data_IF_853598908199
#
_entry.id   IF_853598908199
#
_cell.length_a   1.000
_cell.length_b   1.000
_cell.length_c   1.000
_cell.angle_alpha   90.00
_cell.angle_beta   90.00
_cell.angle_gamma   90.00
#
_symmetry.space_group_name_H-M   'P 1'
#
loop_
_entity.id
_entity.type
_entity.pdbx_description
1 polymer ?
#
# COMPACT_ATOMS: atom_id res chain seq x y z
N UNK A 1 7.82 -36.13 -18.79
CA UNK A 1 7.05 -36.03 -17.87
C UNK A 1 7.27 -34.99 -17.20
N UNK A 2 8.13 -33.96 -18.22
CA UNK A 2 7.94 -32.14 -17.66
C UNK A 2 6.81 -31.29 -18.26
N UNK A 3 6.12 -31.60 -18.95
CA UNK A 3 5.00 -31.31 -19.32
C UNK A 3 3.71 -31.13 -18.54
N UNK A 4 3.47 -31.80 -17.51
CA UNK A 4 2.24 -32.17 -16.69
C UNK A 4 3.31 -31.82 -15.51
N UNK A 5 3.83 -31.15 -14.99
CA UNK A 5 4.55 -30.54 -13.87
C UNK A 5 4.68 -28.89 -14.31
N UNK A 6 4.85 -28.77 -15.61
CA UNK A 6 4.59 -27.22 -15.94
C UNK A 6 2.94 -26.49 -16.17
N UNK A 7 2.57 -27.85 -16.31
CA UNK A 7 1.06 -27.53 -16.71
C UNK A 7 -0.09 -27.40 -14.93
N UNK A 8 0.72 -28.33 -14.09
CA UNK A 8 0.40 -28.46 -13.00
C UNK A 8 0.72 -26.85 -12.20
N UNK A 9 2.18 -26.38 -11.92
CA UNK A 9 2.48 -25.25 -11.59
C UNK A 9 1.35 -23.81 -12.25
N UNK A 10 1.34 -23.70 -13.46
CA UNK A 10 0.43 -23.19 -13.93
C UNK A 10 -0.89 -22.98 -13.68
N UNK A 11 -1.64 -23.90 -13.36
CA UNK A 11 -3.04 -23.90 -12.56
C UNK A 11 -3.28 -23.70 -11.55
N UNK A 12 -2.14 -23.89 -10.64
CA UNK A 12 -1.65 -23.49 -9.25
C UNK A 12 -1.48 -21.91 -9.12
N UNK A 13 -0.59 -21.72 -10.17
CA UNK A 13 -0.49 -20.16 -10.40
C UNK A 13 -1.67 -19.27 -10.48
N UNK A 14 -2.78 -19.91 -11.08
CA UNK A 14 -3.76 -19.13 -11.65
C UNK A 14 -4.51 -18.99 -10.60
N UNK A 15 -5.17 -19.84 -9.53
CA UNK A 15 -5.64 -19.96 -8.52
C UNK A 15 -4.95 -19.19 -7.51
N UNK A 16 -3.80 -19.03 -7.45
CA UNK A 16 -2.98 -18.38 -6.47
C UNK A 16 -2.92 -16.41 -6.73
N UNK A 17 -3.10 -16.68 -7.90
CA UNK A 17 -3.59 -15.10 -8.66
C UNK A 17 -4.62 -14.57 -8.18
N UNK A 18 -5.94 -15.45 -8.63
CA UNK A 18 -7.25 -15.18 -8.10
C UNK A 18 -7.69 -14.99 -6.89
N UNK A 19 -6.81 -15.86 -6.26
CA UNK A 19 -6.65 -15.08 -4.27
C UNK A 19 -6.28 -13.95 -4.30
N UNK A 20 -4.99 -13.68 -4.63
CA UNK A 20 -4.01 -12.82 -4.40
C UNK A 20 -4.67 -11.17 -5.02
N UNK A 21 -5.60 -11.20 -6.13
CA UNK A 21 -6.47 -10.23 -6.70
C UNK A 21 -7.16 -9.91 -5.89
N UNK A 22 -8.14 -10.68 -5.26
CA UNK A 22 -9.13 -10.69 -4.36
C UNK A 22 -9.17 -10.43 -2.93
N UNK A 23 -8.19 -10.77 -2.35
CA UNK A 23 -7.14 -10.20 -1.22
C UNK A 23 -6.77 -8.70 -1.33
N UNK A 24 -6.12 -8.32 -2.73
CA UNK A 24 -5.94 -7.08 -2.95
C UNK A 24 -7.12 -5.97 -2.89
N UNK A 25 -8.49 -6.45 -3.62
CA UNK A 25 -9.75 -5.69 -4.11
C UNK A 25 -9.96 -5.99 -2.78
N UNK A 26 -10.29 -6.65 -1.52
CA UNK A 26 -10.35 -6.48 -0.09
C UNK A 26 -9.43 -5.26 0.32
N UNK A 27 -8.05 -5.32 0.79
CA UNK A 27 -7.38 -4.53 1.42
C UNK A 27 -7.47 -3.49 0.95
N UNK A 28 -7.73 -2.76 -0.44
CA UNK A 28 -8.25 -1.71 -1.00
C UNK A 28 -9.80 -0.95 -0.97
N UNK A 29 -10.57 -1.81 -0.43
CA UNK A 29 -11.85 -1.88 -0.21
C UNK A 29 -11.74 -1.24 1.25
N UNK A 30 -10.82 -1.94 2.10
CA UNK A 30 -11.08 -1.66 3.68
C UNK A 30 -10.26 -0.15 3.89
N UNK A 31 -9.03 -0.14 3.46
CA UNK A 31 -7.97 1.09 3.12
C UNK A 31 -7.57 1.50 2.15
N UNK A 32 -8.38 2.58 1.29
CA UNK A 32 -7.81 2.74 -0.26
C UNK A 32 -6.77 3.22 -0.17
N UNK A 33 -5.55 3.07 -1.14
CA UNK A 33 -4.02 3.05 -1.05
C UNK A 33 -3.86 2.24 -0.25
N UNK A 34 -3.74 1.23 0.38
CA UNK A 34 -3.36 -0.14 0.88
C UNK A 34 -2.07 -0.90 0.13
N UNK A 35 -2.55 -1.12 -1.22
CA UNK A 35 -1.71 -1.79 -2.32
C UNK A 35 -1.02 -1.29 -2.98
N UNK A 36 -0.44 -0.14 -2.80
CA UNK A 36 0.75 1.19 -3.26
C UNK A 36 2.03 0.50 -3.07
N UNK A 37 2.98 0.47 -4.01
CA UNK A 37 4.10 -0.08 -3.68
C UNK A 37 5.01 0.96 -2.26
N UNK A 38 4.22 1.82 -2.11
CA UNK A 38 5.37 2.68 -1.10
C UNK A 38 4.67 2.34 0.37
N UNK A 39 3.99 0.72 0.10
CA UNK A 39 3.11 0.68 1.72
C UNK A 39 3.71 -0.66 1.96
N UNK A 40 3.62 -1.07 3.49
CA UNK A 40 4.06 -2.14 3.96
C UNK A 40 3.30 -3.42 3.26
N UNK A 41 1.52 -3.17 3.48
CA UNK A 41 0.62 -3.70 2.51
C UNK A 41 1.02 -4.14 1.05
N UNK A 42 1.14 -3.07 0.31
CA UNK A 42 1.89 -3.12 -1.31
C UNK A 42 2.82 -3.39 -1.30
N UNK A 43 4.30 -3.86 -0.48
CA UNK A 43 5.21 -4.66 -0.67
C UNK A 43 4.84 -6.19 -0.26
N UNK A 44 3.63 -6.40 0.49
CA UNK A 44 2.98 -7.93 0.70
C UNK A 44 2.86 -8.15 -0.29
N UNK A 45 1.70 -7.90 -0.68
CA UNK A 45 0.07 -8.08 -1.37
C UNK A 45 -0.06 -7.71 -2.59
N UNK A 46 0.52 -6.09 -3.14
CA UNK A 46 0.03 -5.50 -4.30
C UNK A 46 0.85 -6.06 -5.56
N UNK A 47 0.76 -5.02 -6.27
CA UNK A 47 1.12 -6.02 -7.71
C UNK A 47 2.52 -5.77 -7.57
N UNK A 48 3.59 -6.51 -7.74
CA UNK A 48 5.13 -6.69 -7.43
C UNK A 48 5.79 -6.57 -6.09
N UNK A 49 4.39 -7.24 -5.09
CA UNK A 49 4.87 -7.55 -3.68
C UNK A 49 5.41 -8.52 -3.68
N UNK A 50 5.88 -9.46 -2.81
CA UNK A 50 6.01 -10.61 -2.32
C UNK A 50 5.12 -11.55 -2.58
N UNK A 51 3.97 -11.31 -2.21
CA UNK A 51 2.84 -12.67 -2.76
C UNK A 51 2.51 -12.75 -4.79
N UNK A 52 2.76 -11.56 -5.18
CA UNK A 52 2.95 -11.39 -6.54
C UNK A 52 4.13 -12.16 -7.23
N UNK A 53 5.10 -11.56 -6.51
CA UNK A 53 6.34 -12.22 -7.17
C UNK A 53 6.38 -13.68 -7.58
N UNK A 54 5.94 -13.97 -5.83
CA UNK A 54 6.30 -15.69 -5.81
C UNK A 54 5.15 -16.29 -6.81
N UNK A 55 3.83 -15.76 -7.12
CA UNK A 55 2.87 -16.30 -8.52
C UNK A 55 3.56 -16.47 -9.43
N UNK A 56 3.97 -15.34 -9.57
CA UNK A 56 4.79 -14.68 -10.73
C UNK A 56 5.90 -15.55 -11.49
N UNK A 57 7.10 -16.28 -10.07
CA UNK A 57 8.00 -17.41 -10.33
C UNK A 57 7.60 -18.82 -10.89
N UNK A 58 6.53 -19.12 -9.73
CA UNK A 58 5.80 -20.00 -10.13
C UNK A 58 5.15 -20.15 -11.50
N UNK A 59 4.65 -19.18 -12.11
CA UNK A 59 4.17 -19.80 -13.31
C UNK A 59 4.77 -19.44 -14.57
N UNK A 60 6.27 -18.78 -14.28
CA UNK A 60 6.96 -19.02 -15.42
C UNK A 60 8.14 -19.73 -14.85
N UNK A 61 8.09 -20.48 -13.75
CA UNK A 61 9.45 -21.81 -13.77
C UNK A 61 10.29 -21.15 -13.24
N UNK A 62 10.77 -19.64 -12.72
CA UNK A 62 11.74 -19.08 -12.14
C UNK A 62 11.66 -18.74 -10.77
N UNK A 63 11.60 -19.90 -10.01
CA UNK A 63 11.77 -19.56 -8.47
C UNK A 63 12.63 -19.00 -7.52
N UNK A 64 13.71 -18.96 -8.58
CA UNK A 64 14.80 -18.09 -8.12
C UNK A 64 14.77 -16.81 -8.32
N UNK A 65 14.64 -16.40 -9.44
CA UNK A 65 14.48 -14.97 -10.07
C UNK A 65 13.27 -14.54 -8.76
N UNK A 66 12.07 -15.34 -8.12
CA UNK A 66 11.13 -14.83 -7.87
C UNK A 66 11.54 -14.64 -6.14
N UNK A 67 12.52 -15.56 -5.78
CA UNK A 67 13.25 -15.54 -4.15
C UNK A 67 14.12 -14.65 -4.23
N UNK A 68 14.51 -13.84 -5.69
CA UNK A 68 15.18 -12.59 -5.09
C UNK A 68 14.38 -11.27 -5.03
N UNK A 69 13.32 -11.23 -6.26
CA UNK A 69 12.51 -10.38 -6.33
C UNK A 69 11.72 -9.62 -4.91
N UNK A 70 11.23 -11.23 -4.10
CA UNK A 70 10.83 -10.93 -2.70
C UNK A 70 11.96 -10.80 -2.13
N UNK A 71 12.77 -10.67 -1.92
CA UNK A 71 13.97 -10.06 -1.55
C UNK A 71 14.01 -8.36 -1.36
N UNK A 72 14.47 -8.23 -2.73
CA UNK A 72 14.33 -6.56 -2.82
C UNK A 72 12.91 -6.34 -2.21
N UNK A 73 11.37 -6.65 -2.35
CA UNK A 73 10.38 -6.14 -1.74
C UNK A 73 10.41 -6.40 -0.53
N UNK A 74 11.51 -7.11 0.83
CA UNK A 74 11.42 -6.90 2.29
C UNK A 74 12.37 -5.87 2.11
N UNK A 75 13.83 -6.05 1.79
CA UNK A 75 14.82 -5.12 2.21
C UNK A 75 15.03 -4.29 1.37
N UNK A 76 14.93 -4.10 0.25
CA UNK A 76 15.15 -2.97 -0.80
C UNK A 76 14.75 -1.43 -0.46
N UNK A 77 15.19 -0.38 -0.71
CA UNK A 77 14.56 0.96 -0.67
C UNK A 77 13.16 1.37 -1.32
N UNK A 78 12.42 1.80 -0.15
CA UNK A 78 10.73 1.51 -0.25
C UNK A 78 10.35 0.15 -0.20
N UNK A 79 10.79 -1.18 0.39
CA UNK A 79 10.23 -2.38 0.59
C UNK A 79 9.61 -2.29 2.12
N UNK A 80 9.16 -3.10 2.21
CA UNK A 80 8.80 -3.45 3.61
C UNK A 80 9.34 -2.75 5.05
N UNK A 81 10.52 -3.11 4.90
CA UNK A 81 11.34 -2.76 6.07
C UNK A 81 11.60 -0.93 6.15
N UNK A 82 11.69 -0.77 4.98
CA UNK A 82 11.83 0.45 4.91
C UNK A 82 10.32 1.37 5.11
N UNK A 83 9.25 0.72 4.42
CA UNK A 83 7.64 1.68 4.61
C UNK A 83 7.53 1.45 5.92
N UNK A 84 7.45 0.41 6.72
CA UNK A 84 7.62 0.01 8.08
C UNK A 84 8.71 1.26 9.19
N UNK A 85 9.74 1.04 8.72
CA UNK A 85 10.73 2.24 9.47
C UNK A 85 10.12 3.69 9.02
N UNK A 86 9.35 3.83 8.02
CA UNK A 86 8.75 5.11 7.52
C UNK A 86 7.31 5.52 8.63
N UNK A 87 6.97 4.55 8.74
CA UNK A 87 5.68 4.38 9.52
C UNK A 87 4.40 4.47 8.25
N UNK A 88 5.12 3.85 7.34
CA UNK A 88 4.12 3.40 6.00
C UNK A 88 3.32 1.98 6.22
N UNK A 89 2.50 1.76 7.13
CA UNK A 89 2.35 0.34 7.05
C UNK A 89 0.87 -0.13 6.34
N UNK A 90 -0.34 0.85 6.85
CA UNK A 90 -1.61 0.26 6.19
C UNK A 90 -2.13 1.47 5.05
N UNK A 91 -1.27 1.83 4.24
CA UNK A 91 -1.97 3.10 3.83
C UNK A 91 -2.92 3.94 3.57
N UNK A 92 -3.39 3.79 5.34
CA UNK A 92 -4.27 5.13 5.61
C UNK A 92 -3.52 5.56 6.18
N UNK A 93 -2.11 5.91 5.74
CA UNK A 93 -1.49 6.94 6.34
C UNK A 93 -1.60 8.28 5.40
N UNK A 94 -1.55 8.09 4.18
CA UNK A 94 -1.89 8.85 3.03
C UNK A 94 -3.57 9.65 3.67
N UNK A 95 -4.62 8.62 4.13
CA UNK A 95 -5.91 9.36 4.07
C UNK A 95 -5.72 10.09 5.61
N UNK A 96 -5.07 9.47 6.62
CA UNK A 96 -4.61 10.31 8.05
C UNK A 96 -3.97 11.90 7.62
N UNK A 97 -2.62 11.60 6.67
CA UNK A 97 -2.19 12.76 6.63
C UNK A 97 -2.63 13.42 5.82
N UNK A 98 -3.71 13.35 4.91
CA UNK A 98 -4.70 14.39 4.51
C UNK A 98 -6.03 14.90 5.51
N UNK A 99 -6.39 14.19 6.37
CA UNK A 99 -7.39 14.39 6.95
C UNK A 99 -7.24 15.17 8.03
N UNK A 100 -5.82 14.81 8.99
CA UNK A 100 -4.79 15.81 10.04
C UNK A 100 -4.56 16.96 9.24
N UNK A 101 -3.75 16.60 8.35
CA UNK A 101 -3.44 17.62 7.53
C UNK A 101 -4.77 19.18 6.99
N UNK A 102 -5.18 18.83 6.81
CA UNK A 102 -6.39 19.73 5.95
C UNK A 102 -7.56 19.95 7.95
N UNK A 103 -7.96 19.15 8.66
CA UNK A 103 -8.09 19.46 9.90
C UNK A 103 -6.69 20.70 10.80
N UNK A 104 -5.99 20.28 10.48
CA UNK A 104 -4.60 21.02 11.32
C UNK A 104 -4.79 22.28 10.76
N UNK A 105 -5.05 22.29 9.38
CA UNK A 105 -4.98 23.56 8.24
C UNK A 105 -6.04 24.60 9.07
N UNK A 106 -7.35 23.66 9.34
CA UNK A 106 -8.82 24.31 9.93
C UNK A 106 -8.36 24.33 11.37
N UNK A 107 -7.71 24.02 12.09
CA UNK A 107 -7.84 24.11 13.69
C UNK A 107 -6.59 24.90 14.08
N UNK A 108 -5.50 24.55 13.47
CA UNK A 108 -4.19 24.95 13.36
C UNK A 108 -4.23 26.73 13.70
N UNK A 109 -3.34 27.00 14.64
CA UNK A 109 -3.54 28.53 15.28
C UNK A 109 -2.42 29.62 14.41
N UNK A 110 -3.35 30.75 14.38
CA UNK A 110 -3.31 32.43 13.23
C UNK A 110 -3.55 31.99 11.83
N UNK A 111 -4.38 31.01 11.47
CA UNK A 111 -5.13 30.98 10.27
C UNK A 111 -6.64 30.04 9.74
N UNK A 112 -6.88 29.28 10.88
CA UNK A 112 -7.98 28.31 10.85
C UNK A 112 -9.07 28.98 10.52
N UNK A 113 -10.17 27.97 10.39
CA UNK A 113 -11.73 28.97 10.49
C UNK A 113 -11.97 29.44 12.11
N UNK A 114 -11.51 28.64 13.09
CA UNK A 114 -11.46 29.16 14.58
C UNK A 114 -10.99 30.02 15.57
N UNK A 115 -9.64 30.44 14.03
CA UNK A 115 -8.86 31.47 15.03
C UNK A 115 -9.19 32.54 13.91
N UNK A 116 -9.91 32.74 13.00
CA UNK A 116 -11.11 34.21 12.46
C UNK A 116 -12.25 34.35 13.07
N UNK A 117 -13.05 33.27 13.56
CA UNK A 117 -13.98 33.07 14.56
C UNK A 117 -13.89 34.05 15.74
N UNK A 118 -12.57 33.41 16.54
CA UNK A 118 -12.27 33.87 17.93
C UNK A 118 -11.71 34.96 18.21
N UNK A 119 -10.57 35.12 17.12
CA UNK A 119 -9.41 36.46 16.93
C UNK A 119 -10.05 37.95 16.52
N UNK A 120 -11.54 38.10 16.10
CA UNK A 120 -12.11 39.01 15.51
C UNK A 120 -12.71 39.75 16.71
N UNK A 121 -12.04 41.05 17.50
CA UNK A 121 -12.22 42.12 17.78
C UNK A 121 -12.25 43.11 17.06
N UNK A 122 -13.53 43.32 15.90
CA UNK A 122 -13.66 44.40 15.41
C UNK A 122 -13.88 44.27 13.70
N UNK A 123 -15.41 44.50 13.20
CA UNK A 123 -15.39 44.61 11.76
C UNK A 123 -16.68 43.84 11.42
N UNK A 124 -18.04 44.12 12.01
CA UNK A 124 -19.10 43.67 11.33
C UNK A 124 -20.14 45.07 11.71
N UNK A 125 -19.61 46.03 11.43
CA UNK A 125 -20.76 47.28 11.48
C UNK A 125 -20.10 48.48 10.38
N UNK A 126 -20.11 47.93 9.39
CA UNK A 126 -19.47 49.05 7.86
C UNK A 126 -20.49 48.89 6.80
#
# INVERSE_FOLDING_TARGET
MLGGLTGLLGGVGSILRGANDAVNGVAEALSPGSTDGHTAIGNLIGGKGLTDDLITGLESGDLTGAVRDVYDDIVGPGSLIHNLGEGRGLGLEGLVDNVLGTADGLLGTDGGLLGGVLGGEGGLLG
#
